data_IF_972040136594
#
_entry.id   IF_972040136594
#
_cell.length_a   1.000
_cell.length_b   1.000
_cell.length_c   1.000
_cell.angle_alpha   90.00
_cell.angle_beta   90.00
_cell.angle_gamma   90.00
#
_symmetry.space_group_name_H-M   'P 1'
#
loop_
_entity.id
_entity.type
_entity.pdbx_description
1 polymer ?
#
# COMPACT_ATOMS: atom_id res chain seq x y z
N UNK A 1 -19.82 -4.25 9.19
CA UNK A 1 -19.85 -2.89 8.32
C UNK A 1 -20.58 -2.87 6.91
N UNK A 2 -21.88 -2.79 6.84
CA UNK A 2 -22.56 -2.78 6.04
C UNK A 2 -22.25 -1.85 4.77
N UNK A 3 -21.57 -0.60 4.84
CA UNK A 3 -21.78 0.24 3.60
C UNK A 3 -22.40 1.54 3.42
N UNK A 4 -23.70 1.29 4.84
CA UNK A 4 -24.61 2.03 4.61
C UNK A 4 -24.57 3.32 4.74
N UNK A 5 -24.99 4.69 4.50
CA UNK A 5 -24.17 5.91 4.65
C UNK A 5 -25.03 6.11 5.95
N UNK A 6 -24.04 6.58 6.56
CA UNK A 6 -24.01 7.37 7.93
C UNK A 6 -24.84 8.58 7.77
N UNK A 7 -25.14 9.37 9.12
CA UNK A 7 -25.11 11.12 9.67
C UNK A 7 -24.23 11.20 9.05
N UNK A 8 -24.48 12.85 8.68
CA UNK A 8 -23.06 13.46 8.23
C UNK A 8 -22.85 14.23 9.53
N UNK A 9 -21.37 14.33 9.11
CA UNK A 9 -20.58 15.07 10.41
C UNK A 9 -19.93 16.89 9.82
N UNK A 10 -20.57 17.50 10.37
CA UNK A 10 -19.40 18.87 10.59
C UNK A 10 -17.94 18.93 10.87
N UNK A 11 -16.83 19.00 10.30
CA UNK A 11 -15.40 18.74 10.76
C UNK A 11 -15.25 20.23 11.12
N UNK A 12 -14.83 20.09 12.55
CA UNK A 12 -15.25 21.24 13.95
C UNK A 12 -13.79 21.81 14.11
N UNK A 13 -12.75 21.15 13.47
CA UNK A 13 -11.53 21.09 14.08
C UNK A 13 -10.08 20.74 12.91
N UNK A 14 -8.92 20.64 13.24
CA UNK A 14 -7.61 20.21 12.47
C UNK A 14 -7.95 18.70 12.49
N UNK A 15 -7.47 18.30 11.48
CA UNK A 15 -7.90 16.25 11.37
C UNK A 15 -6.52 16.46 10.38
N UNK A 16 -5.35 15.72 9.97
CA UNK A 16 -4.89 15.24 9.02
C UNK A 16 -5.34 13.77 8.29
N UNK A 17 -4.85 13.60 7.17
CA UNK A 17 -4.72 12.03 6.66
C UNK A 17 -3.43 11.95 5.79
N UNK A 18 -3.25 10.51 5.66
CA UNK A 18 -2.38 9.47 4.96
C UNK A 18 -2.56 8.61 4.57
N UNK A 19 -2.65 8.45 2.51
CA UNK A 19 -2.51 7.48 2.11
C UNK A 19 -1.62 6.73 0.95
N UNK A 20 -0.83 5.88 2.26
CA UNK A 20 0.27 5.19 1.26
C UNK A 20 0.32 4.11 0.50
N UNK A 21 1.00 3.96 -0.57
CA UNK A 21 0.95 2.80 -1.43
C UNK A 21 1.46 1.53 -1.06
N UNK A 22 0.06 0.46 -1.28
CA UNK A 22 0.41 -1.08 -0.75
C UNK A 22 0.45 -1.14 0.59
N UNK A 23 -0.16 0.17 1.51
CA UNK A 23 -0.27 0.40 3.03
C UNK A 23 -1.33 0.54 3.27
N UNK A 24 -1.50 0.86 4.73
CA UNK A 24 -3.03 1.29 5.16
C UNK A 24 -3.10 2.92 5.54
N UNK A 25 -4.41 3.03 5.21
CA UNK A 25 -5.22 4.53 5.67
C UNK A 25 -4.53 5.22 6.60
N UNK A 26 -4.19 6.19 7.13
CA UNK A 26 -4.56 7.12 8.44
C UNK A 26 -4.74 8.18 8.79
N UNK A 27 -6.11 8.47 9.04
CA UNK A 27 -6.91 9.47 8.97
C UNK A 27 -7.73 10.27 10.55
N UNK A 28 -7.94 11.41 11.10
CA UNK A 28 -8.67 11.65 12.21
C UNK A 28 -9.57 12.94 11.62
N UNK A 29 -11.19 12.37 12.19
CA UNK A 29 -12.11 13.31 12.10
C UNK A 29 -12.28 14.17 13.52
N UNK A 30 -12.23 15.12 13.70
CA UNK A 30 -12.56 15.87 14.49
C UNK A 30 -14.39 16.84 14.81
N UNK A 31 -15.33 16.14 15.40
CA UNK A 31 -17.04 16.74 15.09
C UNK A 31 -16.99 17.01 16.53
N UNK A 32 -17.90 17.87 16.84
CA UNK A 32 -18.54 18.52 18.28
C UNK A 32 -18.74 17.50 18.91
N UNK A 33 -19.50 17.54 20.34
CA UNK A 33 -19.68 16.18 20.94
C UNK A 33 -21.41 16.87 20.98
N UNK A 34 -21.76 17.82 20.84
CA UNK A 34 -23.27 18.09 20.60
C UNK A 34 -23.71 17.17 19.45
N UNK A 35 -22.74 17.20 18.28
CA UNK A 35 -23.39 16.26 16.76
C UNK A 35 -23.20 14.65 17.34
N UNK A 36 -22.22 14.44 17.90
CA UNK A 36 -22.29 13.34 18.56
C UNK A 36 -22.95 12.63 19.89
N UNK A 37 -23.52 13.20 20.17
CA UNK A 37 -24.69 12.80 21.25
C UNK A 37 -25.67 13.09 20.48
N UNK A 38 -26.13 13.47 19.31
CA UNK A 38 -27.25 13.15 18.07
C UNK A 38 -27.49 11.71 18.08
N UNK A 39 -26.26 11.11 17.73
CA UNK A 39 -26.36 9.72 16.91
C UNK A 39 -25.95 8.85 18.44
N UNK A 40 -26.41 7.25 17.97
CA UNK A 40 -26.45 6.48 19.15
C UNK A 40 -25.19 6.51 18.95
N UNK A 41 -24.69 5.74 20.01
CA UNK A 41 -23.37 5.41 20.45
C UNK A 41 -22.97 4.27 19.60
N UNK A 42 -23.17 3.77 19.06
CA UNK A 42 -23.27 2.61 18.27
C UNK A 42 -22.27 3.01 16.72
N UNK A 43 -23.01 4.09 16.52
CA UNK A 43 -22.10 5.14 15.44
C UNK A 43 -21.25 5.95 15.72
N UNK A 44 -20.40 5.56 16.58
CA UNK A 44 -19.35 6.09 16.58
C UNK A 44 -18.08 5.22 17.65
N UNK A 45 -18.60 3.91 17.33
CA UNK A 45 -18.01 2.97 18.30
C UNK A 45 -16.97 2.63 17.27
N UNK A 46 -15.80 1.98 17.98
CA UNK A 46 -14.44 1.72 17.09
C UNK A 46 -14.91 0.17 17.06
N UNK A 47 -14.36 0.11 15.30
CA UNK A 47 -15.05 -1.53 14.59
C UNK A 47 -15.62 -1.74 14.29
N UNK A 48 -16.74 -1.09 14.90
CA UNK A 48 -18.24 -1.17 14.40
C UNK A 48 -18.64 -0.02 12.92
N UNK A 49 -18.21 1.13 13.18
CA UNK A 49 -18.54 2.12 12.35
C UNK A 49 -17.53 2.36 11.27
N UNK A 50 -17.69 2.88 10.49
CA UNK A 50 -16.44 3.57 9.88
C UNK A 50 -16.88 4.61 9.00
N UNK A 51 -15.85 6.34 9.26
CA UNK A 51 -15.92 7.30 9.26
C UNK A 51 -15.33 7.30 7.37
N UNK A 52 -16.60 7.98 6.48
CA UNK A 52 -16.13 8.55 5.54
C UNK A 52 -15.78 10.02 4.81
N UNK A 53 -14.57 10.19 4.39
CA UNK A 53 -14.54 11.93 4.11
C UNK A 53 -14.19 11.93 2.78
N UNK A 54 -15.12 12.74 1.76
CA UNK A 54 -15.34 13.36 0.71
C UNK A 54 -15.19 14.33 -0.12
N UNK A 55 -14.08 14.57 -0.83
CA UNK A 55 -13.63 15.22 -1.78
C UNK A 55 -15.34 15.87 -2.80
N UNK A 56 -15.73 17.15 -2.28
CA UNK A 56 -16.94 17.79 -3.17
C UNK A 56 -16.48 18.52 -4.55
N UNK A 57 -16.63 17.68 -5.88
CA UNK A 57 -16.31 18.38 -7.38
C UNK A 57 -17.27 19.28 -7.19
N UNK A 58 -16.92 20.67 -8.56
CA UNK A 58 -17.55 21.95 -8.32
C UNK A 58 -18.97 21.80 -8.64
N UNK A 59 -19.14 19.96 -9.48
CA UNK A 59 -20.68 20.21 -10.06
C UNK A 59 -21.68 19.22 -8.64
N UNK A 60 -21.01 19.06 -7.70
CA UNK A 60 -21.60 18.51 -6.71
C UNK A 60 -21.38 17.25 -6.30
N UNK A 61 -20.88 16.06 -6.93
CA UNK A 61 -20.39 15.25 -6.77
C UNK A 61 -19.55 14.73 -5.94
N UNK A 62 -19.97 13.84 -5.23
CA UNK A 62 -18.60 12.90 -3.86
C UNK A 62 -18.07 12.14 -4.24
N UNK A 63 -16.75 12.77 -4.20
CA UNK A 63 -15.71 11.13 -4.61
C UNK A 63 -15.21 10.88 -3.29
N UNK A 64 -15.65 10.00 -2.76
CA UNK A 64 -14.58 9.32 -1.25
C UNK A 64 -13.38 9.07 -1.58
N UNK A 65 -12.99 9.74 -0.80
CA UNK A 65 -11.49 10.42 -1.09
C UNK A 65 -10.56 9.14 0.42
N UNK A 66 -10.90 9.07 1.50
CA UNK A 66 -10.73 8.26 2.55
C UNK A 66 -11.42 7.48 3.51
N UNK A 67 -11.94 6.29 3.77
CA UNK A 67 -12.45 6.05 4.36
C UNK A 67 -12.06 4.62 5.25
N UNK A 68 -12.85 4.59 6.45
CA UNK A 68 -12.71 3.07 7.20
C UNK A 68 -13.02 3.28 8.30
N UNK A 69 -12.69 1.97 9.14
CA UNK A 69 -13.28 1.79 10.64
C UNK A 69 -12.62 3.33 11.86
N UNK A 70 -13.66 3.46 12.81
CA UNK A 70 -13.14 4.23 14.15
C UNK A 70 -12.41 2.89 14.85
N UNK A 71 -11.09 3.65 15.15
CA UNK A 71 -10.01 2.78 15.47
C UNK A 71 -10.18 2.46 17.42
N UNK A 72 -10.56 3.24 18.46
CA UNK A 72 -10.58 3.87 19.85
C UNK A 72 -11.60 4.61 19.99
N UNK A 73 -11.92 4.79 21.08
CA UNK A 73 -12.37 5.45 22.05
C UNK A 73 -12.66 7.16 21.51
N UNK A 74 -13.42 7.98 20.62
CA UNK A 74 -13.05 9.35 20.70
C UNK A 74 -11.70 9.99 21.77
N UNK A 75 -10.92 10.48 21.15
CA UNK A 75 -10.09 11.28 22.21
C UNK A 75 -11.03 12.78 22.13
N UNK A 76 -11.22 13.24 23.64
CA UNK A 76 -12.12 14.04 23.65
C UNK A 76 -11.49 15.49 24.49
N UNK A 77 -11.99 16.93 23.63
CA UNK A 77 -11.53 18.20 24.63
C UNK A 77 -12.87 18.24 25.68
N UNK A 78 -13.23 19.43 25.94
CA UNK A 78 -14.23 19.89 26.66
C UNK A 78 -15.31 19.88 25.60
N UNK A 79 -15.25 20.66 24.35
CA UNK A 79 -16.56 20.69 23.57
C UNK A 79 -16.32 19.58 22.25
N UNK A 80 -15.21 18.99 21.95
CA UNK A 80 -15.10 18.20 20.83
C UNK A 80 -14.41 16.66 20.99
N UNK A 81 -14.96 16.30 19.73
CA UNK A 81 -14.43 14.74 20.23
C UNK A 81 -13.93 14.49 19.04
N UNK A 82 -12.81 14.17 19.08
CA UNK A 82 -11.93 13.35 17.45
C UNK A 82 -11.83 11.31 17.46
N UNK A 83 -12.32 11.27 16.04
CA UNK A 83 -12.68 10.21 15.96
C UNK A 83 -11.56 9.23 15.10
N UNK A 84 -10.04 8.90 15.43
CA UNK A 84 -9.11 8.43 15.09
C UNK A 84 -9.41 6.91 14.12
N UNK A 85 -9.11 6.87 12.91
CA UNK A 85 -9.85 5.91 11.83
C UNK A 85 -8.37 5.41 10.76
N UNK A 86 -8.71 4.17 10.43
CA UNK A 86 -7.84 3.60 9.51
C UNK A 86 -8.32 3.11 8.48
N UNK A 87 -7.63 2.90 7.24
CA UNK A 87 -8.14 2.16 6.14
C UNK A 87 -8.84 0.76 6.21
N UNK A 88 -9.39 0.50 5.20
CA UNK A 88 -10.06 -0.91 5.43
C UNK A 88 -8.99 -2.21 5.71
N UNK A 89 -7.79 -2.03 5.42
CA UNK A 89 -6.53 -2.75 5.43
C UNK A 89 -6.76 -3.11 6.66
N UNK A 90 -6.80 -2.62 7.85
CA UNK A 90 -6.77 -2.68 9.42
C UNK A 90 -7.89 -3.71 9.81
N UNK A 91 -8.96 -4.02 9.31
CA UNK A 91 -9.61 -4.83 9.79
C UNK A 91 -9.08 -6.45 8.78
N UNK A 92 -7.76 -6.33 8.11
CA UNK A 92 -7.19 -7.97 7.28
C UNK A 92 -6.38 -7.75 8.17
N UNK A 93 -5.58 -6.92 8.87
CA UNK A 93 -4.51 -7.58 10.36
C UNK A 93 -5.20 -7.98 11.34
N UNK A 94 -6.14 -7.96 11.89
CA UNK A 94 -7.20 -8.73 12.51
C UNK A 94 -8.07 -10.10 12.13
N UNK A 95 -7.66 -10.19 10.75
CA UNK A 95 -8.21 -11.57 9.97
C UNK A 95 -6.68 -12.94 9.44
N UNK A 96 -7.10 -13.74 9.45
CA UNK A 96 -6.28 -14.84 8.91
C UNK A 96 -6.67 -15.46 7.90
N UNK A 97 -6.19 -16.07 6.81
CA UNK A 97 -6.50 -16.78 5.82
C UNK A 97 -6.65 -18.21 6.01
N UNK A 98 -7.95 -19.01 5.78
CA UNK A 98 -8.44 -20.36 6.11
C UNK A 98 -9.27 -21.02 4.79
N UNK A 99 -8.68 -22.26 4.65
CA UNK A 99 -9.59 -22.88 3.67
C UNK A 99 -11.14 -22.93 4.32
N UNK A 100 -11.37 -22.85 5.87
CA UNK A 100 -12.42 -22.79 6.23
C UNK A 100 -12.65 -22.36 7.43
N UNK A 101 -13.62 -22.11 7.91
CA UNK A 101 -14.19 -21.67 8.74
C UNK A 101 -13.91 -22.46 10.00
N UNK A 102 -13.18 -22.25 11.29
CA UNK A 102 -13.16 -22.96 12.27
C UNK A 102 -14.59 -24.28 12.70
N UNK A 103 -15.83 -23.45 12.74
CA UNK A 103 -16.55 -24.17 13.29
C UNK A 103 -17.17 -24.95 12.51
N UNK A 104 -17.17 -25.04 11.58
CA UNK A 104 -17.26 -26.04 10.52
C UNK A 104 -17.59 -27.40 10.34
N UNK A 105 -16.49 -28.48 10.83
CA UNK A 105 -16.69 -30.17 11.12
C UNK A 105 -17.29 -30.42 12.42
N UNK A 106 -18.10 -31.36 12.06
CA UNK A 106 -18.72 -31.79 13.48
C UNK A 106 -18.08 -32.52 14.23
N UNK A 107 -17.08 -33.31 13.56
CA UNK A 107 -16.41 -34.21 14.49
C UNK A 107 -14.98 -34.17 15.06
N UNK A 108 -14.34 -32.97 14.29
CA UNK A 108 -13.00 -32.67 14.77
C UNK A 108 -12.25 -31.34 14.24
N UNK A 109 -13.18 -30.41 14.51
CA UNK A 109 -13.05 -28.91 13.97
C UNK A 109 -11.51 -28.24 13.93
N UNK A 110 -10.83 -28.89 14.81
CA UNK A 110 -8.98 -27.90 15.08
C UNK A 110 -8.34 -28.64 14.49
N UNK A 111 -8.21 -30.39 14.27
CA UNK A 111 -7.42 -31.05 13.60
C UNK A 111 -8.02 -31.29 12.20
N UNK A 112 -8.97 -30.73 11.50
CA UNK A 112 -8.94 -30.79 10.55
C UNK A 112 -8.54 -29.19 9.72
N UNK A 113 -8.53 -28.27 10.85
CA UNK A 113 -8.19 -26.85 10.20
C UNK A 113 -6.45 -27.06 10.10
N UNK A 114 -5.77 -28.07 11.15
CA UNK A 114 -4.51 -27.90 11.11
C UNK A 114 -3.86 -28.67 10.04
N UNK A 115 -4.69 -29.42 9.70
CA UNK A 115 -4.88 -30.53 8.16
C UNK A 115 -4.82 -29.35 6.74
N UNK A 116 -5.21 -28.07 7.20
CA UNK A 116 -6.09 -28.05 5.65
C UNK A 116 -5.04 -27.44 5.32
N UNK A 117 -5.46 -26.59 4.15
CA UNK A 117 -4.22 -26.20 2.92
C UNK A 117 -4.92 -25.07 2.09
N UNK A 118 -5.21 -23.93 1.93
CA UNK A 118 -5.61 -23.22 0.97
C UNK A 118 -4.44 -22.65 -0.01
N UNK A 119 -4.69 -23.57 -0.96
CA UNK A 119 -3.70 -23.64 -2.59
C UNK A 119 -4.08 -23.01 -3.58
N UNK A 120 -3.44 -21.58 -4.26
CA UNK A 120 -3.72 -20.62 -5.07
C UNK A 120 -2.95 -20.96 -6.01
N UNK A 121 -3.13 -21.41 -7.14
CA UNK A 121 -2.02 -22.08 -8.26
C UNK A 121 -2.65 -21.66 -9.58
N UNK A 122 -1.37 -21.23 -10.29
CA UNK A 122 -1.74 -20.76 -12.15
C UNK A 122 -2.33 -19.07 -11.65
N UNK A 123 -2.66 -17.96 -10.76
CA UNK A 123 -2.91 -17.34 -11.04
C UNK A 123 -1.53 -15.91 -10.76
N UNK A 124 -2.11 -15.03 -11.08
CA UNK A 124 -1.15 -13.52 -11.00
C UNK A 124 -1.15 -13.41 -9.38
N UNK A 125 -0.08 -12.75 -8.85
CA UNK A 125 0.46 -12.25 -7.78
C UNK A 125 -0.73 -11.55 -7.35
N UNK A 126 -1.77 -10.60 -7.96
CA UNK A 126 -2.35 -10.13 -8.26
C UNK A 126 -3.53 -10.92 -7.42
N UNK A 127 -3.97 -11.23 -8.63
CA UNK A 127 -5.10 -12.47 -8.50
C UNK A 127 -5.25 -12.99 -7.21
N UNK A 128 -3.69 -13.66 -6.55
CA UNK A 128 -3.70 -14.67 -5.06
C UNK A 128 -3.51 -13.17 -4.48
N UNK A 129 -3.85 -12.03 -4.31
CA UNK A 129 -4.45 -10.49 -3.46
C UNK A 129 -5.99 -11.02 -3.43
N UNK A 130 -6.09 -10.65 -4.17
CA UNK A 130 -7.73 -10.95 -4.02
C UNK A 130 -8.44 -12.19 -3.72
N UNK A 131 -7.94 -13.10 -3.57
CA UNK A 131 -7.87 -14.20 -3.11
C UNK A 131 -7.98 -14.39 -1.92
N UNK A 132 -6.87 -13.48 -1.20
CA UNK A 132 -6.50 -13.50 -0.08
C UNK A 132 -7.50 -12.66 0.84
N UNK A 133 -8.35 -12.07 0.06
CA UNK A 133 -9.31 -10.94 0.79
C UNK A 133 -10.51 -12.00 1.14
N UNK A 134 -10.95 -12.56 -0.31
CA UNK A 134 -12.19 -13.55 -0.08
C UNK A 134 -12.06 -14.21 0.83
N UNK A 135 -10.58 -14.92 0.93
CA UNK A 135 -10.98 -15.94 2.26
C UNK A 135 -10.92 -15.51 3.61
N UNK A 136 -10.47 -14.42 3.69
CA UNK A 136 -10.69 -13.41 4.88
C UNK A 136 -12.30 -13.02 5.28
N UNK A 137 -12.67 -12.77 3.97
CA UNK A 137 -14.44 -12.24 4.02
C UNK A 137 -14.96 -13.01 4.43
N UNK A 138 -14.93 -14.34 4.22
CA UNK A 138 -16.03 -15.88 3.83
C UNK A 138 -15.90 -16.10 5.17
N UNK A 139 -16.13 -15.41 6.12
CA UNK A 139 -16.54 -15.95 7.37
C UNK A 139 -17.90 -15.14 8.36
N UNK A 140 -18.18 -16.44 9.15
CA UNK A 140 -19.26 -15.57 10.08
C UNK A 140 -19.22 -14.27 10.20
N UNK A 141 -19.88 -13.03 10.11
CA UNK A 141 -20.12 -11.89 10.70
C UNK A 141 -18.54 -11.41 9.29
N UNK A 142 -18.22 -11.78 8.65
CA UNK A 142 -16.68 -11.52 8.32
C UNK A 142 -17.29 -10.96 6.64
N UNK A 143 -18.65 -10.46 6.04
CA UNK A 143 -18.81 -10.08 5.47
C UNK A 143 -18.20 -8.08 5.56
N UNK A 144 -17.31 -7.38 4.39
CA UNK A 144 -17.32 -6.66 3.83
C UNK A 144 -17.83 -5.68 2.81
N UNK A 145 -18.29 -4.86 2.59
CA UNK A 145 -18.13 -4.22 1.01
C UNK A 145 -17.14 -3.58 0.35
N UNK A 146 -16.26 -5.16 0.04
CA UNK A 146 -15.31 -5.17 -1.04
C UNK A 146 -15.37 -5.33 -2.32
N UNK A 147 -15.66 -4.45 -3.19
CA UNK A 147 -15.77 -5.04 -4.63
C UNK A 147 -14.28 -5.36 -5.10
N UNK A 148 -14.31 -6.12 -6.44
CA UNK A 148 -12.79 -6.33 -6.96
C UNK A 148 -12.80 -5.96 -8.43
N UNK A 149 -12.20 -4.93 -8.62
CA UNK A 149 -12.13 -3.70 -9.62
C UNK A 149 -11.43 -3.96 -10.99
N UNK A 150 -10.36 -5.23 -10.71
CA UNK A 150 -8.84 -6.08 -11.58
C UNK A 150 -9.76 -7.12 -12.23
N UNK A 151 -9.36 -7.03 -13.37
CA UNK A 151 -9.46 -8.66 -13.45
C UNK A 151 -9.09 -9.78 -13.02
N UNK A 152 -9.37 -11.01 -13.00
CA UNK A 152 -8.57 -12.57 -12.46
C UNK A 152 -7.76 -12.86 -13.88
N UNK A 153 -6.33 -12.88 -13.66
CA UNK A 153 -5.39 -13.60 -14.36
C UNK A 153 -5.40 -14.97 -14.12
N UNK A 154 -5.40 -16.05 -14.80
CA UNK A 154 -5.07 -17.42 -14.64
C UNK A 154 -4.72 -17.94 -15.71
N UNK A 155 -3.36 -18.70 -15.57
CA UNK A 155 -2.88 -19.65 -16.42
C UNK A 155 -1.46 -20.21 -15.46
N UNK A 156 -1.00 -21.52 -15.99
CA UNK A 156 -0.59 -22.92 -15.56
C UNK A 156 1.28 -22.60 -15.37
N UNK A 157 1.30 -21.78 -16.22
CA UNK A 157 2.64 -21.24 -15.90
C UNK A 157 3.01 -19.76 -14.73
N UNK A 158 1.86 -19.39 -13.99
CA UNK A 158 1.82 -18.03 -13.22
C UNK A 158 1.63 -18.68 -12.11
N UNK A 159 2.00 -17.93 -11.05
CA UNK A 159 2.39 -18.19 -9.43
C UNK A 159 1.32 -19.36 -8.73
N UNK A 160 2.28 -19.44 -7.63
CA UNK A 160 1.31 -20.03 -6.56
C UNK A 160 1.54 -19.57 -5.01
N UNK A 161 1.28 -19.89 -4.52
CA UNK A 161 1.00 -19.67 -2.54
C UNK A 161 -0.14 -21.00 -1.77
N UNK A 162 0.97 -21.28 -0.77
CA UNK A 162 0.20 -22.28 0.10
C UNK A 162 -0.13 -21.40 1.08
N UNK A 163 -1.20 -21.46 2.10
CA UNK A 163 -1.29 -21.13 3.56
C UNK A 163 -1.77 -22.29 4.19
N UNK A 164 -0.81 -22.76 4.77
CA UNK A 164 -1.07 -24.19 5.53
C UNK A 164 -1.91 -23.65 6.93
N UNK A 165 -2.62 -25.00 7.62
CA UNK A 165 -3.62 -24.14 8.70
C UNK A 165 -2.65 -24.34 9.44
N UNK A 166 -1.28 -25.65 9.44
CA UNK A 166 -0.87 -25.40 11.04
C UNK A 166 -0.02 -24.15 11.20
N UNK A 167 0.63 -23.43 10.00
CA UNK A 167 1.18 -22.13 10.09
C UNK A 167 0.07 -20.91 10.39
N UNK A 168 -0.94 -21.20 11.54
CA UNK A 168 -2.29 -20.03 11.42
C UNK A 168 -1.65 -18.64 12.01
N UNK A 169 -0.41 -18.73 12.76
CA UNK A 169 0.06 -17.59 13.29
C UNK A 169 0.75 -16.73 12.05
N UNK A 170 1.23 -17.45 11.10
CA UNK A 170 1.81 -16.65 10.01
C UNK A 170 0.55 -16.31 8.50
N UNK A 171 -0.46 -16.92 8.73
CA UNK A 171 -1.92 -16.81 7.63
C UNK A 171 -2.23 -15.40 7.96
N UNK A 172 -1.84 -14.33 8.78
CA UNK A 172 -2.32 -12.99 8.53
C UNK A 172 -2.75 -12.15 7.40
N UNK A 173 -4.38 -11.93 7.15
CA UNK A 173 -4.34 -11.50 5.61
C UNK A 173 -4.11 -10.86 5.44
N UNK A 174 -3.40 -9.54 5.67
CA UNK A 174 -3.01 -8.21 5.82
C UNK A 174 -1.29 -8.30 5.40
N UNK A 175 -0.90 -9.36 6.57
CA UNK A 175 0.78 -10.05 6.27
C UNK A 175 1.04 -10.54 5.04
N UNK A 176 -0.28 -11.13 4.51
CA UNK A 176 -0.12 -12.00 2.92
C UNK A 176 0.11 -11.26 2.08
N UNK A 177 -0.74 -10.06 1.85
CA UNK A 177 -1.16 -8.91 1.04
C UNK A 177 0.43 -8.07 0.90
N UNK A 178 1.03 -7.96 1.93
CA UNK A 178 2.34 -7.30 2.41
C UNK A 178 3.55 -7.96 1.79
N UNK A 179 3.50 -9.05 1.54
CA UNK A 179 4.17 -9.99 1.02
C UNK A 179 4.00 -10.23 -0.11
N UNK A 180 3.10 -10.56 -0.68
CA UNK A 180 3.24 -10.50 -1.84
C UNK A 180 3.47 -9.02 -2.94
N UNK A 181 3.15 -8.29 -2.28
CA UNK A 181 3.39 -6.74 -2.91
C UNK A 181 5.28 -6.52 -2.87
N UNK A 182 5.58 -7.38 -2.11
CA UNK A 182 7.35 -7.04 -1.82
C UNK A 182 8.27 -8.47 -2.30
N UNK A 183 7.72 -8.63 -3.29
CA UNK A 183 8.77 -9.70 -4.18
C UNK A 183 8.89 -9.27 -5.32
N UNK A 184 9.55 -9.76 -5.94
CA UNK A 184 10.22 -9.67 -7.28
C UNK A 184 9.09 -9.50 -7.97
N UNK A 185 8.87 -8.10 -8.87
CA UNK A 185 7.37 -8.07 -9.65
C UNK A 185 6.25 -7.87 -8.72
N UNK A 186 6.20 -7.81 -7.64
CA UNK A 186 5.03 -7.73 -6.70
C UNK A 186 3.79 -6.88 -7.10
N UNK A 187 2.91 -7.32 -7.51
CA UNK A 187 2.25 -6.11 -7.59
C UNK A 187 1.45 -4.85 -6.92
N UNK A 188 0.95 -3.82 -7.12
CA UNK A 188 0.40 -2.71 -6.36
C UNK A 188 -0.28 -3.22 -5.69
N UNK A 189 -1.39 -2.79 -5.08
CA UNK A 189 -2.73 -3.21 -4.25
C UNK A 189 -3.23 -2.13 -3.37
N UNK A 190 -4.31 -1.67 -3.89
CA UNK A 190 -5.08 -0.53 -3.05
C UNK A 190 -6.30 -0.88 -2.45
N UNK A 191 -7.46 -0.45 -1.75
CA UNK A 191 -8.72 -0.35 -1.45
C UNK A 191 -9.14 1.15 -1.71
N UNK A 192 -9.57 1.07 -2.40
CA UNK A 192 -9.93 2.34 -2.90
C UNK A 192 -11.45 3.04 -2.61
N UNK A 193 -11.76 3.99 -1.54
CA UNK A 193 -13.06 3.98 -0.91
C UNK A 193 -14.21 4.88 -2.34
N UNK A 194 -14.92 4.16 -2.50
CA UNK A 194 -16.06 4.42 -3.63
C UNK A 194 -17.34 4.62 -3.07
N UNK A 195 -18.58 5.63 -3.35
CA UNK A 195 -19.81 5.46 -3.01
C UNK A 195 -20.17 4.83 -4.35
N UNK A 196 -21.34 3.90 -3.69
CA UNK A 196 -22.19 3.37 -4.95
C UNK A 196 -22.76 4.47 -5.92
N UNK A 197 -23.22 3.87 -7.32
CA UNK A 197 -24.12 4.83 -8.31
C UNK A 197 -25.06 5.55 -7.45
N UNK A 198 -26.14 5.24 -6.86
CA UNK A 198 -26.99 5.90 -6.16
C UNK A 198 -26.49 7.03 -4.76
N UNK A 199 -25.05 6.63 -4.37
CA UNK A 199 -24.36 7.23 -3.31
C UNK A 199 -25.36 7.50 -2.05
N UNK A 200 -25.80 5.62 -1.62
CA UNK A 200 -26.51 5.23 -0.37
C UNK A 200 -25.26 4.23 0.14
N UNK A 201 -24.78 3.82 -0.84
CA UNK A 201 -23.47 3.05 -0.13
C UNK A 201 -21.82 3.23 -0.13
N UNK A 202 -21.16 3.16 0.46
CA UNK A 202 -19.66 2.67 0.39
C UNK A 202 -19.51 1.61 0.52
N UNK A 203 -18.18 1.38 -0.63
CA UNK A 203 -17.66 0.45 -1.22
C UNK A 203 -15.82 0.51 -0.94
N UNK A 204 -15.41 -0.70 -0.67
CA UNK A 204 -13.88 -0.32 -0.93
C UNK A 204 -13.63 -1.12 -2.39
N UNK A 205 -13.08 -0.78 -3.36
CA UNK A 205 -12.72 -0.77 -4.67
C UNK A 205 -11.55 -1.71 -4.07
N UNK A 206 -11.16 -3.18 -4.43
CA UNK A 206 -9.98 -3.83 -4.38
C UNK A 206 -9.40 -3.68 -5.56
N UNK A 207 -8.81 -2.57 -5.85
CA UNK A 207 -7.63 -2.64 -7.13
C UNK A 207 -6.29 -3.34 -6.94
N UNK A 208 -6.00 -3.98 -8.06
CA UNK A 208 -4.36 -5.00 -7.98
C UNK A 208 -3.35 -4.51 -9.39
N UNK A 209 -2.26 -4.10 -9.35
CA UNK A 209 -1.35 -4.62 -10.80
C UNK A 209 -1.91 -6.02 -11.37
N UNK A 210 -1.20 -6.47 -12.58
CA UNK A 210 -1.32 -7.40 -13.10
C UNK A 210 0.19 -8.14 -13.76
N UNK A 211 -0.21 -9.43 -14.03
CA UNK A 211 1.07 -10.36 -14.29
C UNK A 211 2.13 -9.33 -15.24
N UNK A 212 1.37 -8.60 -16.33
CA UNK A 212 2.35 -8.00 -17.16
C UNK A 212 2.66 -6.69 -16.89
N UNK A 213 1.92 -6.14 -16.31
CA UNK A 213 2.04 -4.32 -15.04
C UNK A 213 1.81 -4.90 -13.82
N UNK A 214 2.58 -4.96 -13.02
CA UNK A 214 2.28 -4.99 -11.72
C UNK A 214 2.14 -3.28 -11.19
N UNK A 215 1.66 -2.59 -11.59
CA UNK A 215 1.02 -1.12 -11.56
C UNK A 215 -0.17 -1.11 -11.70
N UNK A 216 -1.29 -0.58 -10.75
CA UNK A 216 -2.45 -0.09 -10.66
C UNK A 216 -2.64 0.34 -12.35
N UNK A 217 -3.90 -0.13 -13.18
CA UNK A 217 -4.23 0.48 -14.34
C UNK A 217 -4.83 1.72 -13.72
N UNK A 218 -4.68 2.49 -14.94
CA UNK A 218 -4.98 3.81 -14.89
C UNK A 218 -5.64 4.46 -16.32
N UNK A 219 -6.69 5.17 -16.40
CA UNK A 219 -7.15 5.82 -17.54
C UNK A 219 -6.83 7.45 -17.51
N UNK A 220 -6.56 7.74 -16.59
CA UNK A 220 -5.66 9.04 -16.92
C UNK A 220 -4.38 9.24 -16.09
N UNK A 221 -3.85 10.39 -16.54
CA UNK A 221 -2.39 10.77 -16.01
C UNK A 221 -2.50 11.82 -15.77
N UNK A 222 -1.95 12.45 -14.18
CA UNK A 222 -1.45 13.57 -13.50
C UNK A 222 -0.43 14.10 -14.54
N UNK A 223 -0.25 15.02 -15.40
CA UNK A 223 0.92 15.87 -15.43
C UNK A 223 1.13 17.08 -14.75
N UNK A 224 2.14 17.45 -14.23
CA UNK A 224 2.98 18.44 -13.03
C UNK A 224 4.07 19.05 -13.61
N UNK A 225 3.71 20.42 -13.93
CA UNK A 225 5.30 20.93 -14.60
C UNK A 225 5.43 21.57 -13.21
N UNK A 226 6.60 21.73 -13.05
CA UNK A 226 7.08 22.37 -11.84
C UNK A 226 7.90 23.34 -11.91
N UNK A 227 7.67 23.64 -13.94
CA UNK A 227 8.70 24.78 -14.40
C UNK A 227 7.56 25.90 -14.78
N UNK A 228 6.48 25.72 -15.02
CA UNK A 228 5.15 26.92 -15.50
C UNK A 228 5.23 27.90 -13.88
N UNK A 229 4.95 29.14 -14.71
CA UNK A 229 4.22 30.02 -13.66
C UNK A 229 3.12 29.91 -13.43
N UNK A 230 2.19 28.70 -14.17
CA UNK A 230 0.98 28.94 -13.56
C UNK A 230 0.48 27.22 -13.37
N UNK A 231 1.70 26.95 -12.61
CA UNK A 231 1.55 25.12 -12.69
C UNK A 231 0.66 25.19 -11.24
N UNK A 232 -0.29 24.18 -10.99
CA UNK A 232 -0.56 24.06 -9.59
C UNK A 232 0.48 23.47 -8.34
N UNK A 233 1.40 23.27 -8.72
CA UNK A 233 2.69 22.99 -7.68
C UNK A 233 3.00 24.12 -7.04
N UNK A 234 2.76 23.79 -5.91
CA UNK A 234 2.96 24.73 -4.42
C UNK A 234 4.82 25.08 -4.69
N UNK A 235 5.14 23.45 -4.09
CA UNK A 235 6.78 23.74 -3.72
C UNK A 235 7.14 21.89 -4.59
N UNK A 236 8.51 22.33 -4.37
CA UNK A 236 9.05 20.71 -4.61
C UNK A 236 10.18 20.65 -3.85
N UNK A 237 10.42 19.50 -2.99
CA UNK A 237 11.64 19.02 -2.25
C UNK A 237 12.01 17.23 -3.14
N UNK A 238 13.20 17.75 -2.91
CA UNK A 238 14.29 16.65 -3.16
C UNK A 238 14.81 16.14 -2.61
N UNK A 239 14.57 14.92 -2.60
CA UNK A 239 15.92 14.46 -0.84
C UNK A 239 16.34 12.99 -1.52
N UNK A 240 17.76 12.90 -1.65
CA UNK A 240 18.72 11.65 -1.90
C UNK A 240 19.28 11.37 -0.81
N UNK A 241 18.95 10.22 -0.66
CA UNK A 241 19.44 8.94 1.02
C UNK A 241 20.80 8.13 0.01
N UNK A 242 21.68 8.37 0.81
CA UNK A 242 22.55 7.15 0.19
C UNK A 242 23.14 6.61 1.40
N UNK A 243 22.45 5.83 2.82
CA UNK A 243 22.48 5.12 3.57
C UNK A 243 22.75 3.64 3.24
N UNK A 244 21.54 3.41 2.20
CA UNK A 244 22.05 2.15 1.56
C UNK A 244 23.17 1.63 0.69
N UNK A 245 23.90 2.61 0.16
CA UNK A 245 25.26 2.25 -0.58
C UNK A 245 25.94 1.29 0.18
N UNK A 246 26.41 0.39 -0.88
CA UNK A 246 27.39 -0.82 -0.40
C UNK A 246 27.88 -1.40 -2.09
N UNK A 247 28.98 -1.48 -1.85
CA UNK A 247 29.94 -2.49 -3.10
C UNK A 247 30.13 -3.69 -2.21
N UNK A 248 29.75 -4.70 -1.11
CA UNK A 248 29.80 -5.83 -0.91
C UNK A 248 28.12 -6.13 0.01
N UNK A 249 27.78 -7.08 -0.10
CA UNK A 249 26.51 -7.41 0.51
C UNK A 249 26.45 -9.00 1.65
N UNK A 250 26.29 -9.30 2.85
CA UNK A 250 26.56 -10.48 3.27
C UNK A 250 25.02 -10.64 3.65
N UNK A 251 24.70 -11.70 3.21
CA UNK A 251 23.16 -12.46 2.96
C UNK A 251 22.94 -14.00 4.11
N UNK A 252 22.51 -13.82 5.10
CA UNK A 252 22.07 -15.24 5.53
C UNK A 252 21.22 -15.81 5.96
N UNK A 253 21.06 -17.27 5.67
CA UNK A 253 20.13 -18.16 5.48
C UNK A 253 19.29 -18.20 7.07
N UNK A 254 18.25 -19.36 7.23
CA UNK A 254 18.32 -20.20 8.30
C UNK A 254 19.16 -20.93 8.73
N UNK A 255 19.17 -21.58 9.92
CA UNK A 255 20.27 -22.33 10.75
C UNK A 255 21.11 -21.50 12.03
N UNK A 256 21.68 -22.36 13.02
CA UNK A 256 22.17 -22.40 14.34
C UNK A 256 23.39 -21.95 14.14
N UNK A 257 23.88 -21.17 15.04
CA UNK A 257 25.64 -20.99 14.91
C UNK A 257 26.86 -20.81 13.71
N UNK A 258 27.46 -21.41 13.48
CA UNK A 258 28.61 -21.60 12.80
C UNK A 258 27.81 -22.77 11.26
N UNK A 259 26.60 -23.01 11.37
CA UNK A 259 26.05 -23.80 10.36
C UNK A 259 25.00 -22.98 9.33
N UNK A 260 24.69 -21.44 10.11
CA UNK A 260 24.18 -20.61 9.20
C UNK A 260 24.69 -20.54 7.59
N UNK A 261 23.51 -20.46 6.56
CA UNK A 261 24.44 -20.76 5.17
C UNK A 261 24.49 -19.01 5.22
N UNK A 262 25.29 -18.70 4.15
CA UNK A 262 25.88 -17.52 4.17
C UNK A 262 26.12 -17.02 2.73
N UNK A 263 25.66 -15.90 2.08
CA UNK A 263 26.47 -15.87 0.43
C UNK A 263 26.78 -14.53 0.99
N UNK A 264 27.77 -14.39 -0.02
CA UNK A 264 28.37 -12.32 0.08
C UNK A 264 28.17 -11.89 -1.72
N UNK A 265 27.90 -11.79 -2.34
CA UNK A 265 28.03 -10.53 -3.60
C UNK A 265 28.95 -9.79 -3.23
N UNK A 266 29.60 -8.85 -4.33
CA UNK A 266 30.14 -7.76 -4.12
C UNK A 266 30.26 -7.46 -5.51
N UNK A 267 30.40 -5.46 -5.98
CA UNK A 267 30.91 -4.89 -6.99
C UNK A 267 31.74 -3.75 -6.52
N UNK A 268 33.17 -4.29 -6.83
CA UNK A 268 34.74 -3.48 -6.27
C UNK A 268 34.76 -2.55 -7.70
N UNK A 269 33.83 -2.64 -8.75
CA UNK A 269 34.51 -1.43 -9.57
C UNK A 269 34.50 -0.32 -9.04
N UNK A 270 33.59 0.44 -8.35
CA UNK A 270 34.05 1.72 -8.25
C UNK A 270 34.94 2.19 -6.61
N UNK A 271 35.54 0.92 -6.56
CA UNK A 271 36.92 1.40 -5.37
C UNK A 271 38.08 2.22 -6.45
N UNK A 272 37.89 1.55 -7.73
CA UNK A 272 39.05 2.43 -8.25
C UNK A 272 38.45 3.98 -8.40
N UNK A 273 37.24 4.47 -8.57
CA UNK A 273 37.01 5.43 -8.17
C UNK A 273 36.93 6.34 -6.94
N UNK A 274 37.85 5.81 -5.80
CA UNK A 274 38.20 5.94 -4.35
C UNK A 274 37.05 5.97 -3.85
N UNK A 275 35.97 5.10 -3.76
CA UNK A 275 35.00 4.99 -3.03
C UNK A 275 35.40 3.44 -1.98
N UNK A 276 35.01 3.90 -0.95
CA UNK A 276 35.48 2.93 0.26
C UNK A 276 35.07 1.82 0.34
N UNK A 277 35.28 0.83 0.83
CA UNK A 277 34.61 -0.24 0.94
C UNK A 277 33.57 0.13 1.60
N UNK A 278 32.06 -0.27 1.42
CA UNK A 278 30.80 -0.04 2.24
C UNK A 278 30.32 -1.34 2.29
N UNK A 279 29.82 -1.80 3.46
CA UNK A 279 29.34 -3.32 3.48
C UNK A 279 27.80 -3.04 4.25
N UNK A 280 27.43 -4.03 3.88
CA UNK A 280 25.89 -4.21 4.12
C UNK A 280 25.26 -5.74 4.83
N UNK A 281 24.60 -5.98 5.41
CA UNK A 281 24.18 -7.29 6.40
C UNK A 281 23.04 -7.70 6.12
N UNK A 282 22.35 -8.48 5.46
CA UNK A 282 21.05 -8.95 5.17
C UNK A 282 20.57 -10.27 5.85
N UNK A 283 19.18 -10.58 5.50
CA UNK A 283 19.23 -12.37 6.17
C UNK A 283 17.33 -12.65 5.56
N UNK A 284 17.47 -13.82 5.49
CA UNK A 284 16.06 -14.81 4.86
C UNK A 284 16.33 -15.77 6.21
N UNK A 285 16.05 -15.58 7.27
CA UNK A 285 16.15 -16.42 8.18
C UNK A 285 14.99 -17.59 7.87
N UNK A 286 14.42 -17.68 7.08
CA UNK A 286 13.29 -19.23 6.86
C UNK A 286 13.97 -19.81 5.54
N UNK A 287 14.99 -19.52 5.32
CA UNK A 287 15.45 -20.01 4.06
C UNK A 287 16.36 -20.88 4.08
N UNK A 288 16.38 -22.35 4.04
CA UNK A 288 17.43 -22.88 3.56
C UNK A 288 18.03 -23.19 2.11
N UNK A 289 17.57 -22.73 1.23
CA UNK A 289 17.88 -22.63 -0.07
C UNK A 289 19.34 -21.71 -0.63
N UNK A 290 20.14 -22.07 -0.90
CA UNK A 290 21.10 -21.10 -1.22
C UNK A 290 21.69 -20.76 -2.33
N UNK A 291 20.39 -20.94 -3.21
CA UNK A 291 19.95 -19.95 -4.49
C UNK A 291 19.01 -19.06 -4.45
N UNK A 292 18.47 -19.19 -3.44
CA UNK A 292 17.36 -17.88 -2.75
C UNK A 292 17.93 -17.17 -1.83
N UNK A 293 19.08 -17.23 -1.44
CA UNK A 293 19.84 -16.27 -0.31
C UNK A 293 20.88 -15.75 -1.37
N UNK A 294 21.57 -16.09 -2.41
CA UNK A 294 21.97 -15.83 -3.13
C UNK A 294 21.27 -14.66 -4.01
N UNK A 295 20.26 -14.93 -4.45
CA UNK A 295 19.19 -13.97 -5.25
C UNK A 295 18.71 -13.05 -4.38
N UNK A 296 18.74 -13.16 -3.10
CA UNK A 296 18.11 -11.76 -2.08
C UNK A 296 19.55 -10.92 -1.87
N UNK A 297 20.66 -11.66 -2.31
CA UNK A 297 21.97 -11.11 -1.69
C UNK A 297 22.13 -9.91 -2.95
N UNK A 298 21.97 -10.56 -4.33
CA UNK A 298 22.66 -9.98 -5.65
C UNK A 298 21.60 -8.41 -5.71
N UNK A 299 20.17 -8.90 -4.78
CA UNK A 299 18.81 -7.84 -5.49
C UNK A 299 19.11 -6.60 -4.30
N UNK A 300 19.68 -6.99 -3.21
CA UNK A 300 20.41 -5.75 -2.51
C UNK A 300 21.46 -4.93 -2.93
N UNK A 301 22.45 -5.84 -3.40
CA UNK A 301 23.50 -4.75 -3.88
C UNK A 301 23.39 -4.30 -5.03
N UNK A 302 22.41 -4.57 -6.10
CA UNK A 302 21.95 -3.84 -7.12
C UNK A 302 21.32 -2.81 -6.46
N UNK A 303 20.40 -3.01 -5.63
CA UNK A 303 19.69 -1.63 -4.88
C UNK A 303 20.45 -0.74 -4.07
N UNK A 304 21.82 -1.11 -3.79
CA UNK A 304 22.81 -0.59 -2.86
C UNK A 304 23.94 0.43 -4.40
N UNK A 305 23.36 -0.22 -5.17
CA UNK A 305 24.46 0.57 -6.50
C UNK A 305 24.15 2.14 -6.42
N UNK A 306 23.39 2.58 -5.73
CA UNK A 306 22.73 4.12 -6.23
C UNK A 306 22.03 4.83 -4.92
N UNK A 307 22.47 5.80 -4.64
CA UNK A 307 21.33 6.77 -3.57
C UNK A 307 19.97 6.59 -3.94
N UNK A 308 19.02 6.22 -3.39
CA UNK A 308 17.35 6.28 -3.11
C UNK A 308 17.68 7.83 -3.27
N UNK A 309 16.70 8.51 -4.65
CA UNK A 309 16.08 10.23 -4.25
C UNK A 309 14.74 9.73 -4.21
N UNK A 310 14.27 10.75 -3.60
CA UNK A 310 12.70 10.67 -3.10
C UNK A 310 12.41 11.93 -3.53
N UNK A 311 11.14 12.36 -4.31
CA UNK A 311 10.74 13.60 -4.81
C UNK A 311 9.60 13.53 -4.01
N UNK A 312 9.18 14.81 -3.43
CA UNK A 312 7.80 15.27 -2.83
C UNK A 312 7.48 16.30 -3.14
N UNK A 313 6.79 16.13 -3.76
CA UNK A 313 5.72 17.87 -4.72
C UNK A 313 4.47 18.15 -3.53
N UNK A 314 4.00 19.54 -3.31
CA UNK A 314 3.27 19.93 -3.29
C UNK A 314 1.98 20.51 -3.86
N UNK A 315 0.84 19.84 -3.98
CA UNK A 315 -0.01 20.22 -4.90
C UNK A 315 -1.01 21.48 -4.40
N UNK A 316 -1.97 22.08 -5.50
CA UNK A 316 -3.13 22.58 -4.88
C UNK A 316 -4.11 21.71 -5.63
N UNK A 317 -5.17 21.00 -4.69
CA UNK A 317 -5.83 19.84 -5.10
C UNK A 317 -7.30 20.25 -5.37
N UNK A 318 -7.49 21.74 -5.60
CA UNK A 318 -8.56 22.14 -5.62
C UNK A 318 -8.64 22.93 -7.64
N UNK A 319 -7.17 22.61 -8.26
CA UNK A 319 -6.69 22.94 -9.19
C UNK A 319 -7.24 21.45 -10.44
N UNK A 320 -8.01 22.53 -11.38
CA UNK A 320 -8.58 20.76 -12.27
C UNK A 320 -7.23 19.91 -12.62
N UNK A 321 -6.62 19.96 -12.56
CA UNK A 321 -4.49 19.52 -13.33
C UNK A 321 -4.58 18.69 -12.29
N UNK A 322 -5.09 18.53 -11.40
CA UNK A 322 -4.61 17.68 -9.96
C UNK A 322 -5.62 17.28 -8.99
N UNK A 323 -6.92 17.72 -9.34
CA UNK A 323 -8.22 17.78 -8.69
C UNK A 323 -8.38 16.39 -8.12
N UNK A 324 -8.62 16.67 -6.52
CA UNK A 324 -8.58 15.49 -5.37
C UNK A 324 -10.16 14.48 -5.93
N UNK A 325 -9.33 13.13 -6.00
CA UNK A 325 -10.42 12.32 -6.52
C UNK A 325 -10.59 11.68 -8.15
N UNK A 326 -9.83 12.93 -8.59
CA UNK A 326 -9.36 12.64 -10.65
C UNK A 326 -8.02 10.96 -10.32
N UNK A 327 -7.39 11.26 -9.30
CA UNK A 327 -5.97 10.86 -9.18
C UNK A 327 -6.08 9.82 -7.65
N UNK A 328 -5.21 8.65 -8.08
CA UNK A 328 -5.17 7.88 -6.66
C UNK A 328 -4.08 7.62 -6.53
N UNK A 329 -3.40 7.29 -5.13
CA UNK A 329 -2.32 6.65 -4.32
C UNK A 329 -2.31 5.37 -5.65
N UNK A 330 -0.83 5.20 -6.26
CA UNK A 330 -0.36 4.20 -7.07
C UNK A 330 -0.81 4.08 -8.60
N UNK A 331 -1.14 5.95 -8.56
CA UNK A 331 -1.31 5.81 -10.47
C UNK A 331 0.03 6.66 -10.75
N UNK A 332 0.38 6.54 -11.99
CA UNK A 332 1.23 7.40 -12.53
C UNK A 332 0.96 8.46 -13.17
N UNK A 333 2.21 9.45 -12.62
CA UNK A 333 2.13 10.89 -13.32
C UNK A 333 3.40 11.39 -14.22
N UNK A 334 2.99 12.37 -14.91
CA UNK A 334 4.22 13.01 -15.56
C UNK A 334 4.84 14.31 -15.02
N UNK A 335 6.15 14.23 -14.05
CA UNK A 335 6.68 15.21 -13.71
C UNK A 335 7.60 15.85 -14.33
N UNK A 336 7.02 16.95 -14.74
CA UNK A 336 8.58 17.77 -15.33
C UNK A 336 9.13 18.71 -14.13
N UNK A 337 10.47 18.55 -14.36
CA UNK A 337 11.58 18.97 -13.60
C UNK A 337 11.87 19.95 -13.88
N UNK A 338 12.61 21.16 -13.88
CA UNK A 338 13.62 22.28 -14.21
C UNK A 338 15.12 21.94 -14.02
N UNK A 339 16.48 22.32 -14.69
CA UNK A 339 18.10 22.11 -14.31
C UNK A 339 18.15 22.84 -13.35
N UNK A 340 17.33 22.65 -11.75
CA UNK A 340 17.64 23.32 -10.60
C UNK A 340 18.13 22.52 -9.83
N UNK A 341 17.86 21.14 -10.43
CA UNK A 341 18.63 20.15 -9.64
C UNK A 341 19.81 19.36 -9.41
N UNK A 342 20.63 19.18 -8.52
CA UNK A 342 21.96 18.84 -8.70
C UNK A 342 21.75 17.10 -8.98
N UNK A 343 20.82 16.63 -8.41
CA UNK A 343 20.57 14.97 -8.11
C UNK A 343 19.38 14.77 -9.15
N UNK A 344 19.07 15.21 -9.58
CA UNK A 344 17.65 14.85 -10.89
C UNK A 344 17.69 15.65 -12.05
N UNK A 345 17.96 14.38 -12.89
CA UNK A 345 18.37 15.29 -14.38
C UNK A 345 16.64 16.07 -14.90
N UNK A 346 16.83 16.85 -15.80
CA UNK A 346 15.77 18.18 -15.49
C UNK A 346 15.14 17.71 -16.70
N UNK A 347 13.78 17.43 -16.87
CA UNK A 347 12.62 17.20 -18.09
C UNK A 347 11.54 16.27 -17.51
N UNK A 348 10.92 15.64 -18.48
CA UNK A 348 9.60 15.29 -17.58
C UNK A 348 9.82 13.55 -17.75
N UNK A 349 9.34 13.26 -16.87
CA UNK A 349 9.54 11.56 -16.73
C UNK A 349 8.06 11.37 -15.67
N UNK A 350 8.10 10.05 -16.48
CA UNK A 350 6.77 9.22 -15.83
C UNK A 350 7.47 8.40 -14.16
N UNK A 351 6.30 8.71 -13.29
CA UNK A 351 6.47 8.20 -11.90
C UNK A 351 5.29 8.34 -11.49
N UNK A 352 5.49 7.54 -10.27
CA UNK A 352 4.72 6.46 -9.43
C UNK A 352 4.02 7.48 -8.14
N UNK A 353 3.06 7.71 -8.00
CA UNK A 353 2.56 8.72 -6.83
C UNK A 353 2.28 7.35 -5.46
N UNK A 354 3.64 7.16 -4.43
CA UNK A 354 3.51 6.42 -3.60
C UNK A 354 3.10 7.04 -2.09
N UNK A 355 2.49 7.87 -2.23
CA UNK A 355 1.64 8.78 -0.95
C UNK A 355 1.34 9.83 -0.96
N UNK A 356 -0.07 10.25 -0.55
CA UNK A 356 -0.08 11.58 -0.59
C UNK A 356 -1.00 11.78 1.14
N UNK A 357 -0.32 13.06 1.31
CA UNK A 357 -1.12 13.60 3.01
C UNK A 357 -1.67 14.75 2.48
N UNK A 358 -2.11 15.06 3.48
CA UNK A 358 -2.84 16.17 3.91
C UNK A 358 -3.81 16.69 4.95
N UNK A 359 -4.45 17.88 4.67
CA UNK A 359 -5.53 18.21 5.98
C UNK A 359 -6.63 18.56 6.12
N UNK A 360 -7.43 18.74 6.73
CA UNK A 360 -9.30 19.50 6.48
C UNK A 360 -8.76 20.41 6.33
N UNK A 361 -7.96 20.93 6.55
CA UNK A 361 -7.99 22.60 6.53
C UNK A 361 -7.76 23.57 5.33
N UNK A 362 -7.36 22.66 4.25
CA UNK A 362 -6.42 22.98 3.43
C UNK A 362 -6.96 21.94 1.70
N UNK A 363 -7.19 22.39 0.88
CA UNK A 363 -6.79 21.45 -0.67
C UNK A 363 -5.38 21.27 -0.84
N UNK A 364 -4.40 21.76 -0.16
CA UNK A 364 -2.89 21.31 -0.44
C UNK A 364 -2.83 19.89 -0.34
N UNK A 365 -2.34 19.22 -1.06
CA UNK A 365 -1.63 18.11 -0.90
C UNK A 365 -0.45 17.71 -1.18
N UNK A 366 0.18 16.85 -0.11
CA UNK A 366 2.28 16.53 -0.15
C UNK A 366 2.14 15.13 -0.72
N UNK A 367 2.31 14.82 -1.98
CA UNK A 367 2.91 13.82 -2.81
C UNK A 367 3.81 13.25 -2.60
N UNK A 368 4.44 12.11 -2.62
CA UNK A 368 5.23 11.38 -2.53
C UNK A 368 5.63 10.57 -4.27
N UNK A 369 7.01 10.55 -4.72
CA UNK A 369 7.29 10.01 -5.79
C UNK A 369 8.06 8.94 -5.81
N UNK A 370 7.93 8.39 -6.82
CA UNK A 370 9.05 7.28 -6.81
C UNK A 370 8.83 7.02 -8.58
N UNK A 371 10.45 6.60 -9.38
CA UNK A 371 9.97 6.11 -10.31
C UNK A 371 9.26 4.93 -11.08
N UNK A 372 8.58 5.23 -12.04
CA UNK A 372 7.32 4.36 -12.60
C UNK A 372 8.20 3.02 -13.49
N UNK A 373 8.85 2.20 -13.12
CA UNK A 373 9.47 1.02 -13.76
C UNK A 373 9.54 -0.36 -12.92
N UNK A 374 9.97 -1.00 -13.73
CA UNK A 374 10.66 -2.34 -12.99
C UNK A 374 11.81 -1.58 -12.59
N UNK A 375 12.71 -1.73 -11.52
CA UNK A 375 13.90 -1.66 -11.44
C UNK A 375 14.53 -2.39 -12.81
N UNK A 376 15.41 -2.41 -13.47
CA UNK A 376 15.76 -2.81 -14.39
C UNK A 376 17.24 -3.40 -13.46
N UNK A 377 16.83 -4.96 -14.05
CA UNK A 377 17.91 -5.65 -13.06
C UNK A 377 18.63 -5.49 -14.66
N UNK A 378 19.69 -4.64 -14.70
CA UNK A 378 20.40 -5.18 -16.18
C UNK A 378 20.90 -6.68 -16.20
N UNK A 379 19.82 -7.38 -16.85
CA UNK A 379 20.58 -8.76 -17.50
C UNK A 379 21.98 -8.86 -18.15
N UNK A 380 22.99 -8.90 -16.98
CA UNK A 380 24.35 -9.04 -17.73
C UNK A 380 24.19 -10.48 -17.96
N UNK A 381 24.20 -10.24 -19.72
CA UNK A 381 24.02 -10.85 -20.70
C UNK A 381 24.92 -11.62 -20.46
N UNK A 382 25.01 -13.37 -20.83
CA UNK A 382 25.13 -14.52 -21.13
C UNK A 382 26.86 -15.14 -21.06
N UNK A 383 27.04 -15.96 -20.32
CA UNK A 383 27.63 -17.12 -21.31
C UNK A 383 27.65 -18.49 -20.42
#
# INVERSE_FOLDING_TARGET
MDGRRGAQLDITADGTWSIPLNGIEDFSVTASKAQLRRLERAWWSYMRTSVAVSWQREDGTLDAWVAGPVMGPPAESKTTATLACRGIGTVFEKRVVLDREPVASPDDPQTALMKSVVSLTGMSLGTIAQEVVKHAVAKVGGTLPIVYGTPRETGSTLNRRNYEGFNLSNNGAWKRLTELTKVRNGPDVMFRPRWNDEGTHLEWVMVNGTAAQPTIAQDWTMDLDTTSTKSPVASVDVKTDAGRIANRVYWTGAGEGAGILARVVQDLSRLDDQMPLLEAVGSTSDSENGDLIRDHAEAELAAARAPVTQISVKIDGADQRCEIGRWHVGDAANLTLGDVWLTVPPGTTAKRIISAKGSWKSAMVDLEFQDDGPVEYEDEEAT
#
